data_IF_533079234088
#
_entry.id   IF_533079234088
#
_cell.length_a   1.000
_cell.length_b   1.000
_cell.length_c   1.000
_cell.angle_alpha   90.00
_cell.angle_beta   90.00
_cell.angle_gamma   90.00
#
_symmetry.space_group_name_H-M   'P 1'
#
loop_
_entity.id
_entity.type
_entity.pdbx_description
1 polymer ?
#
# COMPACT_ATOMS: atom_id res chain seq x y z
N UNK A 1 39.63 -3.46 -34.48
CA UNK A 1 38.85 -2.32 -34.04
C UNK A 1 37.65 -2.17 -32.68
N UNK A 2 37.58 -2.51 -31.77
CA UNK A 2 36.18 -2.66 -30.74
C UNK A 2 35.83 -1.21 -30.72
N UNK A 3 34.60 -0.98 -31.07
CA UNK A 3 33.99 0.48 -30.56
C UNK A 3 32.74 0.04 -30.15
N UNK A 4 32.12 0.02 -28.57
CA UNK A 4 30.86 1.18 -28.01
C UNK A 4 29.28 0.53 -28.54
N UNK A 5 28.92 -0.72 -27.70
CA UNK A 5 27.89 -0.73 -26.93
C UNK A 5 28.08 -0.14 -25.65
N UNK A 6 27.47 1.26 -25.45
CA UNK A 6 27.76 1.83 -24.18
C UNK A 6 26.26 2.67 -24.01
N UNK A 7 25.42 2.75 -24.30
CA UNK A 7 24.28 3.91 -24.56
C UNK A 7 23.02 3.57 -23.80
N UNK A 8 22.84 2.03 -23.13
CA UNK A 8 21.74 1.77 -22.47
C UNK A 8 21.27 1.53 -21.30
N UNK A 9 23.09 1.65 -20.36
CA UNK A 9 22.93 1.77 -18.77
C UNK A 9 22.78 3.15 -18.24
N UNK A 10 22.81 4.05 -18.58
CA UNK A 10 22.60 5.37 -18.42
C UNK A 10 21.29 5.93 -17.96
N UNK A 11 20.19 5.19 -18.54
CA UNK A 11 18.58 5.31 -18.50
C UNK A 11 17.71 4.71 -17.21
N UNK A 12 18.23 3.57 -17.26
CA UNK A 12 17.97 2.60 -15.99
C UNK A 12 18.23 3.19 -14.44
N UNK A 13 19.25 3.91 -14.81
CA UNK A 13 19.97 4.48 -13.49
C UNK A 13 19.54 5.61 -13.23
N UNK A 14 18.50 6.65 -14.10
CA UNK A 14 17.87 7.56 -13.64
C UNK A 14 16.43 7.48 -12.88
N UNK A 15 15.83 6.61 -12.67
CA UNK A 15 14.51 6.18 -12.24
C UNK A 15 14.33 4.74 -10.82
N UNK A 16 15.45 4.91 -10.37
CA UNK A 16 15.69 4.08 -9.24
C UNK A 16 14.49 4.27 -8.13
N UNK A 17 13.87 2.82 -7.79
CA UNK A 17 13.14 3.25 -6.57
C UNK A 17 13.29 4.07 -5.34
N UNK A 18 14.53 3.67 -4.71
CA UNK A 18 15.19 4.66 -4.01
C UNK A 18 15.57 6.07 -4.43
N UNK A 19 15.50 6.36 -5.41
CA UNK A 19 15.40 8.00 -5.74
C UNK A 19 14.42 8.59 -5.84
N UNK A 20 13.09 7.69 -6.45
CA UNK A 20 11.55 8.41 -6.28
C UNK A 20 11.10 8.52 -4.40
N UNK A 21 11.57 7.60 -3.46
CA UNK A 21 11.20 7.43 -2.29
C UNK A 21 12.00 8.99 -2.02
N UNK A 22 13.38 8.81 -1.98
CA UNK A 22 14.44 10.29 -1.52
C UNK A 22 13.31 11.40 -1.91
N UNK A 23 13.13 11.84 -3.06
CA UNK A 23 13.02 13.09 -3.71
C UNK A 23 11.25 12.92 -3.20
N UNK A 24 10.42 11.86 -3.24
CA UNK A 24 9.09 12.09 -2.44
C UNK A 24 9.27 12.42 -1.43
N UNK A 25 10.11 11.98 -0.05
CA UNK A 25 9.99 12.26 1.56
C UNK A 25 11.37 13.76 1.62
N UNK A 26 11.88 13.57 0.67
CA UNK A 26 12.86 15.19 0.28
C UNK A 26 11.21 16.50 0.67
N UNK A 27 10.32 15.78 -0.30
CA UNK A 27 9.40 17.54 -1.07
C UNK A 27 8.52 17.22 0.57
N UNK A 28 8.36 16.03 1.02
CA UNK A 28 6.73 16.51 1.97
C UNK A 28 7.83 17.00 3.75
N UNK A 29 8.97 16.55 4.09
CA UNK A 29 9.95 16.20 5.34
C UNK A 29 10.75 17.64 5.21
N UNK A 30 11.56 17.99 4.01
CA UNK A 30 12.31 18.71 3.85
C UNK A 30 14.07 18.14 3.82
N UNK A 31 13.60 16.65 3.96
CA UNK A 31 15.18 15.48 3.90
C UNK A 31 14.26 14.33 3.81
N UNK A 32 15.13 13.53 2.88
CA UNK A 32 15.12 12.34 2.54
C UNK A 32 16.02 11.22 2.77
N UNK A 33 16.85 11.28 3.70
CA UNK A 33 17.59 10.69 3.96
C UNK A 33 17.43 9.68 5.20
N UNK A 34 17.96 8.55 5.14
CA UNK A 34 17.68 7.51 6.34
C UNK A 34 16.21 7.16 6.54
N UNK A 35 15.19 7.44 5.57
CA UNK A 35 13.85 7.44 5.84
C UNK A 35 13.38 6.13 5.27
N UNK A 36 12.73 5.37 6.17
CA UNK A 36 11.69 4.59 5.67
C UNK A 36 9.96 4.72 5.30
N UNK A 37 9.95 3.59 4.56
CA UNK A 37 7.99 4.76 3.80
C UNK A 37 7.81 3.25 2.72
N UNK A 38 6.75 4.13 1.84
CA UNK A 38 6.04 2.96 0.67
C UNK A 38 6.42 3.80 -0.24
N UNK A 39 7.39 4.81 -0.24
CA UNK A 39 8.09 5.31 -1.45
C UNK A 39 7.71 6.52 -2.03
N UNK A 40 5.93 6.85 -1.09
CA UNK A 40 5.97 8.21 -1.14
C UNK A 40 5.58 8.75 0.06
N UNK A 41 5.37 7.97 1.04
CA UNK A 41 4.93 8.83 2.47
C UNK A 41 5.95 8.24 3.61
N UNK A 42 6.33 9.07 4.43
CA UNK A 42 7.36 8.02 5.77
C UNK A 42 6.77 7.40 6.16
N UNK A 43 7.06 6.27 7.21
CA UNK A 43 6.06 5.29 7.69
C UNK A 43 5.65 5.54 9.24
N UNK A 44 6.74 6.67 9.59
CA UNK A 44 5.99 7.20 11.00
C UNK A 44 4.74 8.67 10.76
N UNK A 45 4.58 8.91 9.81
CA UNK A 45 3.57 9.87 9.57
C UNK A 45 2.29 9.10 9.21
N UNK A 46 2.47 7.62 8.79
CA UNK A 46 1.12 6.83 8.56
C UNK A 46 0.36 6.09 9.83
N UNK A 47 1.07 6.44 10.85
CA UNK A 47 0.94 5.78 12.44
C UNK A 47 0.61 6.36 13.33
N UNK A 48 -1.38 6.55 12.97
CA UNK A 48 -2.13 7.83 13.83
C UNK A 48 -2.36 6.94 15.15
N UNK A 49 -2.42 7.95 16.12
CA UNK A 49 -2.20 7.62 17.17
C UNK A 49 -3.81 7.23 17.80
N UNK A 50 -4.30 6.03 18.53
CA UNK A 50 -5.41 5.49 18.64
C UNK A 50 -5.93 4.61 17.59
N UNK A 51 -5.46 4.52 16.97
CA UNK A 51 -5.33 2.93 15.38
C UNK A 51 -4.64 2.20 15.77
N UNK A 52 -5.69 0.89 15.12
CA UNK A 52 -4.88 -0.31 15.18
C UNK A 52 -3.49 -0.09 14.11
N UNK A 53 -2.46 0.05 15.00
CA UNK A 53 -1.01 0.15 13.87
C UNK A 53 -1.34 -1.45 13.24
N UNK A 54 -0.94 -1.36 11.46
CA UNK A 54 -0.79 -2.57 10.99
C UNK A 54 1.09 -1.84 10.02
N UNK A 55 2.05 -2.56 10.20
CA UNK A 55 3.35 -2.20 9.39
C UNK A 55 3.23 -3.63 7.80
N UNK A 56 2.79 -3.36 6.93
CA UNK A 56 3.69 -4.46 5.93
C UNK A 56 5.23 -3.82 5.56
N UNK A 57 5.95 -4.73 5.59
CA UNK A 57 7.35 -4.76 4.94
C UNK A 57 7.04 -5.04 3.81
N UNK A 58 8.11 -4.49 2.50
CA UNK A 58 8.13 -5.02 1.20
C UNK A 58 6.97 -4.27 0.69
N UNK A 59 6.11 -3.71 1.20
CA UNK A 59 4.78 -2.94 0.29
C UNK A 59 5.15 -1.45 -0.44
N UNK A 60 4.49 -1.32 -1.15
CA UNK A 60 4.64 0.06 -2.19
C UNK A 60 3.70 0.89 -2.17
N UNK A 61 3.41 2.08 -2.50
CA UNK A 61 2.33 2.63 -2.51
C UNK A 61 1.66 2.40 -4.01
N UNK A 62 2.26 2.54 -5.05
CA UNK A 62 2.17 2.57 -6.34
C UNK A 62 1.73 1.01 -7.22
N UNK A 63 0.85 0.84 -7.92
CA UNK A 63 0.71 0.14 -8.58
C UNK A 63 2.00 -0.64 -9.62
N UNK A 64 2.59 0.49 -10.22
CA UNK A 64 4.03 0.32 -10.83
C UNK A 64 5.06 0.08 -9.76
N UNK A 65 6.17 -0.48 -10.43
CA UNK A 65 7.42 -0.19 -10.08
C UNK A 65 8.17 1.42 -10.31
N UNK A 66 8.27 1.71 -9.18
CA UNK A 66 8.92 3.45 -9.20
C UNK A 66 9.46 3.84 -10.22
N UNK A 67 9.07 4.88 -10.74
CA UNK A 67 9.69 5.27 -12.12
C UNK A 67 9.40 4.60 -13.07
N UNK A 68 8.77 3.57 -13.31
CA UNK A 68 8.66 2.89 -14.51
C UNK A 68 6.92 2.55 -14.86
N UNK A 69 6.60 1.86 -15.98
CA UNK A 69 5.37 1.23 -16.02
C UNK A 69 5.02 0.15 -16.26
N UNK A 70 5.82 -0.51 -15.78
CA UNK A 70 6.22 -2.02 -15.46
C UNK A 70 5.16 -2.69 -14.11
N UNK A 71 3.75 -3.02 -14.02
CA UNK A 71 3.56 -3.64 -12.66
C UNK A 71 4.03 -4.30 -11.57
N UNK A 72 3.77 -4.10 -10.56
CA UNK A 72 4.22 -4.79 -9.66
C UNK A 72 3.16 -5.35 -8.46
N UNK A 73 3.21 -6.66 -7.61
CA UNK A 73 2.79 -7.27 -6.71
C UNK A 73 3.15 -6.82 -5.44
N UNK A 74 3.75 -5.93 -5.33
CA UNK A 74 3.99 -5.51 -3.89
C UNK A 74 3.37 -4.04 -3.59
N UNK A 75 2.18 -3.68 -4.32
CA UNK A 75 1.34 -2.78 -4.35
C UNK A 75 0.13 -2.70 -3.26
N UNK A 76 -0.24 -2.04 -2.25
CA UNK A 76 -1.18 -2.16 -1.54
C UNK A 76 -2.64 -2.43 -1.82
N UNK A 77 -2.72 -2.07 -3.38
CA UNK A 77 -3.86 -3.29 -3.64
C UNK A 77 -3.70 -3.91 -4.76
N UNK A 78 -3.22 -5.04 -4.56
CA UNK A 78 -2.22 -6.43 -5.10
C UNK A 78 -2.98 -7.42 -4.17
N UNK A 79 -3.66 -8.48 -5.47
CA UNK A 79 -3.96 -9.50 -4.07
C UNK A 79 -3.30 -10.33 -2.86
N UNK A 80 -2.14 -10.33 -3.32
CA UNK A 80 -1.42 -10.50 -2.00
C UNK A 80 -0.97 -10.08 -0.94
N UNK A 81 -1.41 -8.93 -1.65
CA UNK A 81 -1.34 -7.47 0.02
C UNK A 81 -2.38 -7.34 0.62
N UNK A 82 -3.54 -7.19 -0.21
CA UNK A 82 -4.81 -7.07 0.42
C UNK A 82 -5.47 -8.29 1.20
N UNK A 83 -5.01 -10.03 1.15
CA UNK A 83 -4.82 -10.97 1.80
C UNK A 83 -4.31 -10.26 3.17
N UNK A 84 -3.15 -10.12 3.28
CA UNK A 84 -2.53 -9.19 4.53
C UNK A 84 -2.73 -8.39 5.40
N UNK A 85 -3.50 -7.24 4.82
CA UNK A 85 -4.18 -6.42 5.62
C UNK A 85 -5.46 -6.35 5.89
N UNK A 86 -6.40 -6.84 5.03
CA UNK A 86 -8.06 -7.16 4.99
C UNK A 86 -8.32 -7.77 6.24
N UNK A 87 -7.76 -9.03 6.54
CA UNK A 87 -8.46 -9.35 8.27
C UNK A 87 -8.15 -8.83 9.20
N UNK A 88 -7.45 -7.57 9.13
CA UNK A 88 -6.64 -6.89 10.22
C UNK A 88 -8.14 -6.04 10.79
N UNK A 89 -8.40 -5.26 9.17
CA UNK A 89 -10.02 -4.44 9.25
C UNK A 89 -11.13 -5.51 9.69
N UNK A 90 -11.22 -6.12 8.85
CA UNK A 90 -12.25 -7.38 9.70
C UNK A 90 -12.70 -7.53 11.16
N UNK A 91 -11.39 -8.10 11.63
CA UNK A 91 -11.26 -8.66 13.29
C UNK A 91 -11.94 -7.14 13.97
N UNK A 92 -11.96 -5.92 13.49
CA UNK A 92 -12.31 -4.47 14.10
C UNK A 92 -13.27 -4.05 13.73
N UNK A 93 -14.44 -5.07 12.53
CA UNK A 93 -16.08 -4.85 12.57
C UNK A 93 -16.96 -5.19 13.89
N UNK A 94 -17.36 -4.19 14.55
CA UNK A 94 -18.37 -4.81 14.99
C UNK A 94 -19.30 -6.42 14.69
N UNK A 95 -18.86 -7.74 15.45
CA UNK A 95 -19.75 -8.57 15.19
C UNK A 95 -20.92 -8.43 15.29
N UNK A 96 -21.28 -8.51 14.44
CA UNK A 96 -22.80 -8.62 13.90
C UNK A 96 -23.41 -9.47 15.02
N UNK A 97 -24.01 -9.32 16.23
CA UNK A 97 -25.03 -9.87 17.21
C UNK A 97 -26.50 -9.86 16.76
N UNK A 98 -26.65 -11.14 15.87
CA UNK A 98 -27.79 -10.89 15.05
C UNK A 98 -28.89 -11.12 15.99
N UNK A 99 -29.52 -9.70 16.70
CA UNK A 99 -31.10 -9.42 17.30
C UNK A 99 -30.82 -7.87 17.16
N UNK A 100 -30.86 -7.12 16.50
CA UNK A 100 -30.81 -5.62 16.13
C UNK A 100 -31.56 -5.62 14.76
N UNK A 101 -33.12 -5.20 14.62
CA UNK A 101 -33.28 -4.62 13.13
C UNK A 101 -32.37 -4.56 12.49
N UNK A 102 -31.45 -4.62 11.61
CA UNK A 102 -30.60 -4.27 10.99
C UNK A 102 -30.95 -4.01 9.88
N UNK A 103 -31.79 -3.24 9.03
CA UNK A 103 -32.00 -2.31 8.04
C UNK A 103 -31.81 -1.14 7.91
N UNK A 104 -30.72 -0.84 8.50
CA UNK A 104 -29.35 0.34 8.41
C UNK A 104 -29.24 0.06 6.96
N UNK A 105 -29.21 0.65 5.81
CA UNK A 105 -28.03 0.25 4.46
C UNK A 105 -27.92 1.57 4.79
N UNK A 106 -27.38 2.09 5.40
CA UNK A 106 -26.35 3.73 5.97
C UNK A 106 -24.97 3.27 6.44
N UNK A 107 -25.08 2.29 6.90
CA UNK A 107 -23.95 2.14 7.71
C UNK A 107 -22.67 1.14 7.09
N UNK A 108 -21.55 2.30 6.35
CA UNK A 108 -21.20 1.87 5.72
C UNK A 108 -19.88 0.30 5.81
N UNK A 109 -19.81 0.05 7.51
CA UNK A 109 -19.88 -1.30 7.98
C UNK A 109 -20.30 -2.45 7.46
N UNK A 110 -21.81 -2.41 7.83
CA UNK A 110 -22.51 -3.90 7.68
C UNK A 110 -22.61 -3.97 6.01
N UNK A 111 -21.83 -3.27 5.01
CA UNK A 111 -21.87 -3.25 3.65
C UNK A 111 -20.42 -4.24 3.29
N UNK A 112 -19.72 -3.49 4.02
CA UNK A 112 -17.97 -4.18 4.15
C UNK A 112 -18.15 -5.61 4.62
N UNK A 113 -18.88 -5.95 5.67
CA UNK A 113 -19.17 -6.99 6.38
C UNK A 113 -20.21 -8.28 5.79
N UNK A 114 -20.79 -8.03 4.78
CA UNK A 114 -21.73 -8.55 3.55
C UNK A 114 -21.08 -8.88 2.96
N UNK A 115 -20.45 -8.08 2.22
CA UNK A 115 -19.42 -8.12 0.80
C UNK A 115 -18.22 -9.37 1.37
N UNK A 116 -17.60 -9.58 2.51
CA UNK A 116 -16.79 -10.27 2.62
C UNK A 116 -16.68 -11.51 3.25
N UNK A 117 -18.32 -11.66 3.85
CA UNK A 117 -18.94 -12.83 3.73
C UNK A 117 -19.35 -13.52 2.66
N UNK A 118 -20.13 -12.67 1.42
CA UNK A 118 -20.09 -13.44 0.27
C UNK A 118 -19.15 -13.58 -0.76
N UNK A 119 -17.61 -13.18 -0.09
CA UNK A 119 -16.46 -13.66 -0.75
C UNK A 119 -15.89 -14.67 -0.32
N UNK A 120 -15.78 -15.13 1.00
CA UNK A 120 -15.54 -16.19 1.38
C UNK A 120 -16.35 -17.59 1.30
N UNK A 121 -17.64 -17.17 0.98
CA UNK A 121 -18.67 -18.53 0.52
C UNK A 121 -18.90 -19.16 -1.06
N UNK A 122 -18.21 -18.15 -1.69
CA UNK A 122 -18.09 -18.89 -3.24
C UNK A 122 -16.70 -19.46 -3.72
#
# INVERSE_FOLDING_TARGET
NNNNNNNNDNNEKRNSPEKTAFVSYEAVRGDGENVRGDGVVPLEWTLLEGSKQLVLEDVVHSINEAGTSLPTDRWYGSEGVIDRWLPTVINQLPTTNTNTNDNDDNNPLSSLSKWFQSSISS
#
